data_IF_639641237873
#
_entry.id   IF_639641237873
#
_cell.length_a   1.000
_cell.length_b   1.000
_cell.length_c   1.000
_cell.angle_alpha   90.00
_cell.angle_beta   90.00
_cell.angle_gamma   90.00
#
_symmetry.space_group_name_H-M   'P 1'
#
loop_
_entity.id
_entity.type
_entity.pdbx_description
1 polymer ?
#
# COMPACT_ATOMS: atom_id res chain seq x y z
N UNK A 1 13.37 23.59 -17.34
CA UNK A 1 13.66 23.56 -15.94
C UNK A 1 13.14 22.51 -15.71
N UNK A 2 14.14 21.04 -15.71
CA UNK A 2 13.58 19.57 -15.31
C UNK A 2 13.11 19.54 -14.12
N UNK A 3 11.84 19.61 -13.68
CA UNK A 3 11.74 19.35 -12.14
C UNK A 3 12.47 18.29 -11.47
N UNK A 4 13.28 18.06 -10.56
CA UNK A 4 13.83 16.88 -9.82
C UNK A 4 13.21 15.47 -9.72
N UNK A 5 13.89 14.87 -9.99
CA UNK A 5 13.22 13.53 -10.14
C UNK A 5 12.35 13.30 -8.58
N UNK A 6 10.73 12.60 -9.12
CA UNK A 6 10.18 12.53 -7.90
C UNK A 6 10.56 11.34 -6.89
N UNK A 7 11.24 11.30 -5.85
CA UNK A 7 10.91 10.12 -5.29
C UNK A 7 10.24 9.28 -4.74
N UNK A 8 9.96 8.11 -5.04
CA UNK A 8 8.98 7.00 -4.49
C UNK A 8 8.73 7.17 -2.83
N UNK A 9 7.42 6.67 -2.39
CA UNK A 9 7.14 7.15 -0.92
C UNK A 9 7.88 5.99 -0.10
N UNK A 10 7.93 6.34 1.24
CA UNK A 10 8.93 5.27 1.98
C UNK A 10 7.90 3.73 1.93
N UNK A 11 8.66 2.64 2.28
CA UNK A 11 8.04 1.56 2.31
C UNK A 11 6.33 1.68 3.27
N UNK A 12 5.45 0.79 2.74
CA UNK A 12 4.62 0.46 3.88
C UNK A 12 4.98 -0.23 4.92
N UNK A 13 4.32 0.17 6.31
CA UNK A 13 5.11 -0.26 7.98
C UNK A 13 4.46 -1.02 8.02
N UNK A 14 3.13 -1.64 7.42
CA UNK A 14 1.69 -2.96 7.41
C UNK A 14 1.95 -3.37 6.10
N UNK A 15 1.28 -5.16 6.94
CA UNK A 15 1.86 -5.94 6.43
C UNK A 15 -0.12 -6.46 5.69
N UNK A 16 -0.90 -6.67 6.76
CA UNK A 16 -2.34 -6.86 6.67
C UNK A 16 -2.69 -6.23 7.75
N UNK A 17 -4.09 -5.30 7.63
CA UNK A 17 -5.11 -4.96 8.39
C UNK A 17 -6.53 -5.08 8.08
N UNK A 18 -6.67 -5.90 8.75
CA UNK A 18 -8.01 -6.96 9.04
C UNK A 18 -9.12 -5.88 9.63
N UNK A 19 -10.16 -5.42 8.62
CA UNK A 19 -11.31 -4.32 9.15
C UNK A 19 -12.82 -5.03 9.25
N UNK A 20 -13.06 -5.21 10.83
CA UNK A 20 -14.28 -6.03 10.66
C UNK A 20 -15.43 -5.37 10.13
N UNK A 21 -16.38 -5.89 9.66
CA UNK A 21 -17.71 -4.70 9.66
C UNK A 21 -18.61 -4.23 11.07
N UNK A 22 -18.37 -3.21 10.91
CA UNK A 22 -19.14 -2.52 12.10
C UNK A 22 -20.81 -2.03 11.53
N UNK A 23 -21.54 -1.94 12.85
CA UNK A 23 -22.28 -1.00 12.36
C UNK A 23 -21.89 0.23 13.10
N UNK A 24 -21.73 1.77 12.32
CA UNK A 24 -21.13 2.98 12.80
C UNK A 24 -22.11 3.11 13.70
N UNK A 25 -22.22 2.79 15.05
CA UNK A 25 -22.89 3.64 16.31
C UNK A 25 -22.67 5.28 15.76
N UNK A 26 -23.96 6.00 15.22
CA UNK A 26 -24.04 7.13 15.66
C UNK A 26 -23.31 8.01 16.58
N UNK A 27 -22.61 8.65 16.36
CA UNK A 27 -22.29 9.71 18.04
C UNK A 27 -23.10 10.58 18.10
N UNK A 28 -24.49 10.83 18.16
CA UNK A 28 -25.53 11.27 18.38
C UNK A 28 -25.46 11.65 19.73
N UNK A 29 -24.13 11.22 20.54
CA UNK A 29 -24.24 11.43 22.25
C UNK A 29 -23.53 12.78 22.16
N UNK A 30 -22.59 12.93 21.25
CA UNK A 30 -21.19 14.65 21.45
C UNK A 30 -22.77 15.27 20.97
N UNK A 31 -23.29 15.62 19.57
CA UNK A 31 -23.75 16.65 19.77
C UNK A 31 -24.91 17.34 20.53
N UNK A 32 -25.65 16.27 21.09
CA UNK A 32 -26.46 16.64 22.28
C UNK A 32 -25.91 17.39 23.69
N UNK A 33 -24.50 16.60 23.91
CA UNK A 33 -23.95 17.18 24.99
C UNK A 33 -23.65 18.74 24.57
N UNK A 34 -22.63 18.83 23.52
CA UNK A 34 -22.86 20.27 22.73
C UNK A 34 -23.71 21.46 23.22
N UNK A 35 -25.51 20.93 22.83
CA UNK A 35 -26.68 21.50 22.63
C UNK A 35 -26.87 21.83 24.13
N UNK A 36 -26.58 20.90 24.80
CA UNK A 36 -27.23 21.10 26.68
C UNK A 36 -26.09 21.95 26.86
N UNK A 37 -25.00 22.17 27.03
CA UNK A 37 -23.79 23.09 27.35
C UNK A 37 -24.07 24.65 26.64
N UNK A 38 -24.62 24.50 25.23
CA UNK A 38 -25.49 26.02 24.99
C UNK A 38 -26.09 26.41 25.63
N UNK A 39 -27.58 25.80 26.07
CA UNK A 39 -28.68 26.18 26.75
C UNK A 39 -28.03 26.85 28.45
N UNK A 40 -26.78 26.14 28.75
CA UNK A 40 -26.77 26.46 30.31
C UNK A 40 -26.57 27.62 30.28
N UNK A 41 -25.43 28.50 29.50
CA UNK A 41 -25.22 29.44 28.84
C UNK A 41 -26.06 30.25 28.73
N UNK A 42 -27.19 30.73 27.84
CA UNK A 42 -28.50 31.37 27.68
C UNK A 42 -28.45 31.33 29.06
N UNK A 43 -28.77 31.02 30.05
CA UNK A 43 -29.98 31.06 31.00
C UNK A 43 -28.89 31.82 31.98
N UNK A 44 -27.87 31.83 31.74
CA UNK A 44 -26.44 32.45 32.81
C UNK A 44 -26.41 33.76 32.44
N UNK A 45 -26.82 34.63 30.87
CA UNK A 45 -26.97 36.23 30.22
C UNK A 45 -28.65 36.38 30.68
N UNK A 46 -29.09 35.84 30.83
CA UNK A 46 -30.63 36.12 31.41
C UNK A 46 -30.47 36.18 32.85
N UNK A 47 -30.10 36.08 33.64
CA UNK A 47 -30.02 36.11 34.93
C UNK A 47 -28.75 37.60 35.57
N UNK A 48 -28.41 37.94 35.05
CA UNK A 48 -27.73 39.46 35.46
C UNK A 48 -26.57 40.04 34.78
N UNK A 49 -25.91 39.80 33.73
CA UNK A 49 -24.96 40.29 32.90
C UNK A 49 -25.06 41.44 32.10
N UNK A 50 -24.76 42.74 32.32
CA UNK A 50 -24.58 43.82 31.61
C UNK A 50 -23.68 43.42 30.21
N UNK A 51 -23.58 44.13 29.70
CA UNK A 51 -23.44 44.15 28.32
C UNK A 51 -21.97 43.24 27.44
N UNK A 52 -21.43 43.56 27.94
CA UNK A 52 -19.92 42.65 28.57
C UNK A 52 -20.06 41.20 28.31
N UNK A 53 -21.16 40.74 29.18
CA UNK A 53 -21.06 38.97 28.90
C UNK A 53 -22.04 38.78 27.31
N UNK A 54 -22.91 40.16 26.69
CA UNK A 54 -23.10 39.65 25.39
C UNK A 54 -22.12 39.94 24.62
N UNK A 55 -21.10 40.51 24.47
CA UNK A 55 -19.91 40.87 23.79
C UNK A 55 -19.54 39.02 23.65
N UNK A 56 -19.16 38.61 25.21
CA UNK A 56 -18.66 37.18 24.75
C UNK A 56 -19.34 35.82 24.72
N UNK A 57 -20.66 36.52 24.68
CA UNK A 57 -21.53 35.14 23.90
C UNK A 57 -21.74 35.16 22.04
N UNK A 58 -21.38 36.11 21.63
CA UNK A 58 -21.39 36.03 20.54
C UNK A 58 -20.54 35.66 19.81
N UNK A 59 -19.10 35.96 20.58
CA UNK A 59 -17.78 34.96 19.96
C UNK A 59 -17.78 33.16 20.34
N UNK A 60 -18.92 33.07 21.44
CA UNK A 60 -19.38 31.52 21.85
C UNK A 60 -19.77 30.97 20.75
N UNK A 61 -20.83 31.18 19.92
CA UNK A 61 -21.62 31.39 18.90
C UNK A 61 -21.42 31.08 17.38
N UNK A 62 -20.73 32.15 17.18
CA UNK A 62 -20.05 32.48 15.83
C UNK A 62 -19.13 31.29 15.16
N UNK A 63 -18.11 30.69 16.41
CA UNK A 63 -17.14 29.45 16.06
C UNK A 63 -18.32 28.07 15.44
N UNK A 64 -19.34 27.29 16.97
CA UNK A 64 -19.52 26.50 15.47
C UNK A 64 -20.24 26.56 14.66
N UNK A 65 -20.78 27.46 14.60
CA UNK A 65 -21.49 28.12 12.87
C UNK A 65 -20.59 27.72 11.79
N UNK A 66 -19.64 28.35 12.04
CA UNK A 66 -18.32 28.64 11.08
C UNK A 66 -17.76 27.14 10.68
N UNK A 67 -17.50 26.27 11.71
CA UNK A 67 -16.97 25.21 11.72
C UNK A 67 -18.06 24.12 10.99
N UNK A 68 -19.56 23.87 11.42
CA UNK A 68 -20.54 23.18 11.00
C UNK A 68 -20.89 23.73 9.53
N UNK A 69 -20.57 25.16 8.89
CA UNK A 69 -20.59 25.39 7.19
C UNK A 69 -19.14 24.77 6.38
N UNK A 70 -17.95 24.72 7.57
CA UNK A 70 -16.96 24.38 7.08
C UNK A 70 -17.30 23.24 6.67
N UNK A 71 -17.92 21.93 7.65
CA UNK A 71 -18.00 20.49 7.72
C UNK A 71 -19.31 20.69 6.30
N UNK A 72 -20.46 21.26 6.36
CA UNK A 72 -21.55 21.55 5.38
C UNK A 72 -21.01 21.87 3.65
N UNK A 73 -19.74 22.50 3.51
CA UNK A 73 -19.21 22.40 2.47
C UNK A 73 -18.80 21.09 1.64
N UNK A 74 -18.48 20.01 2.60
CA UNK A 74 -18.18 18.40 2.32
C UNK A 74 -19.93 18.40 1.71
N UNK A 75 -19.83 17.84 0.52
CA UNK A 75 -20.99 17.74 -0.17
C UNK A 75 -21.79 16.17 0.91
N UNK A 76 -23.18 15.96 0.91
CA UNK A 76 -23.68 15.16 1.61
C UNK A 76 -23.27 13.49 0.61
N UNK A 77 -22.09 13.22 1.71
CA UNK A 77 -21.36 11.83 1.07
C UNK A 77 -22.19 10.64 1.36
N UNK A 78 -22.33 9.52 0.16
CA UNK A 78 -23.16 8.33 0.73
C UNK A 78 -23.01 7.88 1.44
N UNK A 79 -23.99 7.27 2.14
CA UNK A 79 -24.11 6.86 3.52
C UNK A 79 -22.79 5.62 3.16
N UNK A 80 -22.24 5.55 4.39
CA UNK A 80 -21.05 4.53 4.66
C UNK A 80 -21.63 3.12 4.61
N UNK A 81 -21.20 2.05 3.49
CA UNK A 81 -21.76 0.81 3.65
C UNK A 81 -20.88 0.03 4.60
N UNK A 82 -21.37 -0.94 6.02
CA UNK A 82 -20.59 -1.63 6.60
C UNK A 82 -19.95 -2.62 5.65
N UNK A 83 -18.70 -2.69 5.85
CA UNK A 83 -18.15 -3.59 4.74
C UNK A 83 -16.98 -4.66 5.74
N UNK A 84 -16.59 -5.89 5.50
CA UNK A 84 -15.75 -6.65 6.21
C UNK A 84 -14.40 -6.28 5.21
N UNK A 85 -12.87 -5.88 4.99
CA UNK A 85 -12.13 -5.73 4.06
C UNK A 85 -10.66 -5.74 5.15
N UNK A 86 -9.99 -6.35 4.21
CA UNK A 86 -8.72 -6.54 4.26
C UNK A 86 -7.51 -5.56 4.20
N UNK A 87 -6.76 -4.60 4.65
CA UNK A 87 -6.19 -3.58 3.76
C UNK A 87 -4.46 -3.93 3.76
N UNK A 88 -3.77 -3.59 2.98
CA UNK A 88 -3.14 -4.39 2.29
C UNK A 88 -1.48 -3.40 1.46
N UNK A 89 -0.79 -3.57 1.09
CA UNK A 89 0.40 -3.03 0.61
C UNK A 89 -0.25 -2.23 -0.32
N UNK A 90 -1.02 -3.36 -1.49
CA UNK A 90 -1.22 -2.90 -2.66
C UNK A 90 -2.61 -2.50 -3.29
N UNK A 91 -3.46 -1.97 -2.10
CA UNK A 91 -5.11 -2.05 -2.18
C UNK A 91 -5.49 -2.75 -0.70
N UNK A 92 -7.04 -2.56 -1.10
CA UNK A 92 -8.45 -3.49 -0.13
C UNK A 92 -9.09 -4.21 -1.24
N UNK A 93 -9.20 -5.72 -0.20
CA UNK A 93 -9.90 -6.63 -0.33
C UNK A 93 -11.35 -7.08 -0.03
N UNK A 94 -12.50 -6.11 -0.01
CA UNK A 94 -13.65 -5.95 0.35
C UNK A 94 -15.06 -7.15 0.28
N UNK A 95 -14.84 -7.84 1.28
CA UNK A 95 -15.61 -9.04 1.55
C UNK A 95 -17.09 -8.07 2.11
N UNK A 96 -18.24 -8.27 0.64
CA UNK A 96 -19.39 -7.84 1.32
C UNK A 96 -20.40 -9.20 0.91
N UNK A 97 -20.46 -10.19 1.66
CA UNK A 97 -20.88 -11.41 2.01
C UNK A 97 -20.85 -12.50 0.71
N UNK A 98 -21.90 -11.54 0.00
CA UNK A 98 -22.34 -12.22 -1.33
C UNK A 98 -20.92 -12.32 -2.27
N UNK A 99 -20.11 -11.36 -2.60
CA UNK A 99 -19.01 -11.35 -3.82
C UNK A 99 -17.86 -10.49 -3.23
N UNK A 100 -16.45 -11.05 -3.31
CA UNK A 100 -15.33 -10.30 -2.93
C UNK A 100 -14.89 -9.32 -4.03
N UNK A 101 -14.42 -8.05 -3.82
CA UNK A 101 -14.56 -6.82 -4.75
C UNK A 101 -12.66 -6.83 -4.14
N UNK A 102 -11.84 -6.95 -5.13
CA UNK A 102 -10.12 -6.27 -5.21
C UNK A 102 -10.46 -4.72 -5.83
N UNK A 103 -9.66 -3.97 -4.51
CA UNK A 103 -9.82 -2.35 -4.67
C UNK A 103 -8.24 -1.89 -5.18
N UNK A 104 -7.71 -1.74 -6.51
CA UNK A 104 -6.33 -1.35 -5.89
C UNK A 104 -6.45 0.10 -5.61
N UNK A 105 -5.02 0.54 -5.15
CA UNK A 105 -4.88 1.95 -4.92
C UNK A 105 -5.72 2.97 -5.66
N UNK A 106 -5.43 3.01 -7.13
CA UNK A 106 -6.07 4.21 -7.78
C UNK A 106 -7.58 4.25 -7.86
N UNK A 107 -7.97 2.99 -7.64
CA UNK A 107 -9.71 2.72 -7.04
C UNK A 107 -10.28 3.50 -6.08
N UNK A 108 -9.18 3.39 -4.76
CA UNK A 108 -9.55 4.27 -3.75
C UNK A 108 -9.51 5.62 -3.28
N UNK A 109 -10.43 6.45 -3.51
CA UNK A 109 -10.38 8.16 -3.19
C UNK A 109 -10.24 8.61 -2.42
N UNK A 110 -9.89 7.81 -1.20
CA UNK A 110 -9.57 8.05 0.40
C UNK A 110 -9.63 6.85 1.29
N UNK A 111 -8.67 7.10 1.94
CA UNK A 111 -8.85 6.17 3.60
C UNK A 111 -8.75 7.41 4.83
N UNK A 112 -9.66 7.00 5.59
CA UNK A 112 -10.11 7.87 6.87
C UNK A 112 -9.76 6.93 8.06
N UNK A 113 -9.24 7.16 9.06
CA UNK A 113 -9.15 6.75 10.27
C UNK A 113 -9.20 7.67 11.61
N UNK A 114 -10.72 6.88 12.01
CA UNK A 114 -11.05 7.44 13.37
C UNK A 114 -10.45 6.76 14.53
N UNK A 115 -9.84 6.83 15.69
CA UNK A 115 -9.10 6.31 16.47
C UNK A 115 -10.19 6.91 18.07
N UNK A 116 -10.97 5.65 18.81
CA UNK A 116 -11.49 6.10 19.40
C UNK A 116 -11.22 5.49 21.15
N UNK A 117 -10.59 6.34 21.33
CA UNK A 117 -10.24 5.97 23.05
C UNK A 117 -11.09 5.54 23.83
N UNK A 118 -10.90 5.21 24.80
CA UNK A 118 -11.16 4.87 26.65
C UNK A 118 -10.42 4.92 26.98
N UNK A 119 -10.84 5.51 28.75
CA UNK A 119 -9.64 6.22 29.40
C UNK A 119 -9.97 4.75 30.20
N UNK A 120 -9.06 4.07 31.17
CA UNK A 120 -8.46 3.03 32.32
C UNK A 120 -7.58 3.71 33.16
N UNK A 121 -8.21 4.04 34.30
CA UNK A 121 -7.20 3.71 34.98
C UNK A 121 -5.96 5.43 34.77
N UNK A 122 -6.42 6.38 34.46
CA UNK A 122 -5.78 7.46 34.27
C UNK A 122 -5.25 7.99 32.72
N UNK A 123 -4.78 6.58 32.21
CA UNK A 123 -3.99 6.37 30.85
C UNK A 123 -5.18 6.20 29.90
N UNK A 124 -5.22 7.18 28.47
CA UNK A 124 -5.81 7.20 27.36
C UNK A 124 -5.28 5.72 26.77
N UNK A 125 -6.55 4.16 26.54
CA UNK A 125 -6.06 3.19 25.90
C UNK A 125 -6.54 3.45 24.26
N UNK A 126 -6.17 3.01 23.55
CA UNK A 126 -7.44 2.71 22.36
C UNK A 126 -8.03 1.97 22.08
N UNK A 127 -9.26 2.02 22.35
CA UNK A 127 -10.05 1.25 22.37
C UNK A 127 -10.59 0.43 21.25
N UNK A 128 -10.78 1.16 19.71
CA UNK A 128 -11.03 0.73 18.59
C UNK A 128 -10.77 1.84 17.44
N UNK A 129 -10.50 1.69 16.16
CA UNK A 129 -10.06 2.58 14.94
C UNK A 129 -11.44 2.13 14.09
N UNK A 130 -12.03 3.00 13.77
CA UNK A 130 -13.07 3.36 12.68
C UNK A 130 -12.32 3.11 10.81
N UNK A 131 -12.24 2.52 10.48
CA UNK A 131 -11.66 2.41 9.25
C UNK A 131 -12.81 2.84 7.91
N UNK A 132 -13.09 3.95 7.40
CA UNK A 132 -13.61 4.73 6.32
C UNK A 132 -12.53 4.52 4.77
N UNK A 133 -13.00 3.46 3.88
CA UNK A 133 -12.47 3.44 2.74
C UNK A 133 -13.56 4.71 1.56
N UNK A 134 -13.01 5.27 0.86
CA UNK A 134 -13.62 6.18 -0.25
C UNK A 134 -13.03 5.50 -1.75
N UNK A 135 -14.42 5.06 -2.40
CA UNK A 135 -14.05 5.08 -3.87
C UNK A 135 -15.16 5.86 -4.42
N UNK A 136 -15.24 5.80 -5.96
CA UNK A 136 -16.20 6.33 -6.67
C UNK A 136 -17.23 5.85 -6.38
N UNK A 137 -17.65 4.71 -6.23
CA UNK A 137 -19.06 4.39 -6.06
C UNK A 137 -19.80 4.75 -4.53
N UNK A 138 -19.35 4.99 -3.86
CA UNK A 138 -19.42 5.12 -2.20
C UNK A 138 -18.47 4.78 -1.22
N UNK A 139 -19.07 4.50 -0.04
CA UNK A 139 -18.02 4.61 1.38
C UNK A 139 -18.28 3.19 1.63
N UNK A 140 -17.13 2.57 2.23
CA UNK A 140 -16.85 1.30 3.02
C UNK A 140 -16.41 2.13 4.59
N UNK A 141 -17.08 1.27 5.34
CA UNK A 141 -16.96 1.61 7.12
C UNK A 141 -16.90 0.40 7.34
N UNK A 142 -16.06 0.14 8.62
CA UNK A 142 -15.25 -0.75 9.67
C UNK A 142 -14.86 -0.83 10.97
N UNK A 143 -14.00 -1.48 11.79
CA UNK A 143 -13.81 -0.88 12.51
C UNK A 143 -12.49 -1.81 12.46
N UNK A 144 -11.63 -1.88 13.78
CA UNK A 144 -9.80 -2.43 13.93
C UNK A 144 -10.00 -2.39 15.67
N UNK A 145 -9.63 -3.21 15.92
CA UNK A 145 -9.62 -3.44 17.73
C UNK A 145 -8.26 -3.09 17.93
N UNK A 146 -8.14 -2.00 18.75
CA UNK A 146 -6.97 -1.04 18.95
C UNK A 146 -6.77 -0.30 18.23
N UNK A 147 -5.13 -0.46 17.96
CA UNK A 147 -4.70 0.65 17.10
C UNK A 147 -4.55 0.57 15.69
N UNK A 148 -4.94 1.45 14.58
CA UNK A 148 -5.11 0.68 12.87
C UNK A 148 -3.57 1.74 12.48
N UNK A 149 -2.46 0.42 12.53
CA UNK A 149 -1.54 1.62 11.75
C UNK A 149 -1.30 1.46 10.42
N UNK A 150 -2.32 2.88 10.36
CA UNK A 150 -2.24 3.18 8.58
C UNK A 150 -1.73 4.42 8.65
N UNK A 151 -0.69 5.18 9.58
CA UNK A 151 -0.45 6.47 9.70
C UNK A 151 0.46 6.50 8.33
N UNK A 152 1.12 5.51 7.71
CA UNK A 152 2.27 5.67 6.34
C UNK A 152 1.43 5.65 5.42
N UNK A 153 0.20 4.80 5.29
CA UNK A 153 -0.83 4.94 4.29
C UNK A 153 -1.62 6.34 4.08
N UNK A 154 -1.94 7.21 5.52
CA UNK A 154 -2.97 7.98 5.39
C UNK A 154 -1.69 9.14 4.03
N UNK A 155 -0.59 8.83 5.06
CA UNK A 155 0.44 10.12 4.64
C UNK A 155 0.96 10.00 3.09
N UNK A 156 1.03 8.55 2.50
CA UNK A 156 1.36 8.53 0.97
C UNK A 156 1.02 7.75 -0.07
N UNK A 157 -0.83 7.91 0.43
CA UNK A 157 -1.33 6.65 -0.67
C UNK A 157 -1.57 7.38 -1.88
N UNK A 158 -1.50 8.39 -2.32
CA UNK A 158 -1.48 8.53 -3.93
C UNK A 158 -0.28 8.12 -4.43
N UNK A 159 0.79 8.04 -3.75
CA UNK A 159 2.51 7.88 -3.92
C UNK A 159 2.33 6.37 -4.53
N UNK A 160 1.68 5.55 -3.51
CA UNK A 160 1.33 4.02 -3.64
C UNK A 160 0.52 4.01 -4.44
N UNK A 161 -0.91 4.59 -4.91
CA UNK A 161 -1.62 4.39 -6.33
C UNK A 161 -0.79 4.86 -7.50
N UNK A 162 0.21 5.89 -7.39
CA UNK A 162 1.09 6.15 -8.28
C UNK A 162 1.97 4.93 -8.78
N UNK A 163 3.06 4.44 -7.80
CA UNK A 163 3.77 3.35 -7.52
C UNK A 163 2.92 1.87 -8.45
N UNK A 164 1.92 1.70 -7.65
CA UNK A 164 1.01 0.46 -7.82
C UNK A 164 0.54 0.61 -9.79
N UNK A 165 0.32 1.52 -10.37
CA UNK A 165 0.24 1.45 -11.74
C UNK A 165 1.22 1.37 -12.71
N UNK A 166 2.66 1.48 -12.06
CA UNK A 166 4.04 1.79 -12.71
C UNK A 166 3.22 0.16 -13.61
N UNK A 167 4.67 0.07 -14.63
CA UNK A 167 4.45 -1.03 -16.01
C UNK A 167 6.16 -1.11 -15.69
N UNK A 168 5.95 -2.68 -15.28
CA UNK A 168 7.48 -3.65 -15.55
C UNK A 168 8.37 -3.32 -16.35
N UNK A 169 9.63 -3.04 -16.60
CA UNK A 169 10.63 -2.59 -17.60
C UNK A 169 11.63 -4.19 -17.95
N UNK A 170 12.06 -4.32 -19.07
CA UNK A 170 12.20 -5.47 -19.70
C UNK A 170 13.85 -5.32 -19.73
N UNK A 171 14.70 -4.37 -19.13
CA UNK A 171 15.88 -3.88 -18.83
C UNK A 171 15.97 -3.55 -17.49
N UNK A 172 17.27 -3.44 -17.32
CA UNK A 172 17.54 -2.64 -16.04
C UNK A 172 17.37 -1.14 -15.67
N UNK A 173 17.43 -0.39 -16.77
CA UNK A 173 18.07 0.92 -17.34
C UNK A 173 16.20 1.57 -16.87
N UNK A 174 15.25 0.57 -17.09
CA UNK A 174 13.86 1.23 -17.28
C UNK A 174 13.08 1.69 -18.57
N UNK A 175 13.79 1.69 -19.96
CA UNK A 175 13.71 2.38 -21.03
C UNK A 175 12.83 0.94 -21.89
N UNK A 176 12.39 -0.15 -21.49
CA UNK A 176 11.34 -1.03 -22.42
C UNK A 176 10.39 -1.25 -21.51
N UNK A 177 9.68 -1.26 -22.05
CA UNK A 177 8.35 -2.12 -20.98
C UNK A 177 7.77 -3.24 -21.47
N UNK A 178 7.50 -3.87 -20.36
CA UNK A 178 7.23 -5.31 -19.89
C UNK A 178 5.66 -5.70 -21.39
N UNK A 179 4.84 -4.65 -21.16
CA UNK A 179 3.53 -4.92 -21.52
C UNK A 179 2.95 -3.51 -21.34
N UNK A 180 1.47 -3.82 -21.27
CA UNK A 180 0.46 -2.61 -20.63
C UNK A 180 0.54 -2.97 -19.32
N UNK A 181 0.34 -2.09 -17.96
CA UNK A 181 -0.10 -2.53 -16.59
C UNK A 181 -1.35 -3.46 -16.39
N UNK A 182 -2.15 -3.79 -17.47
CA UNK A 182 -3.25 -4.79 -16.91
C UNK A 182 -3.09 -6.24 -17.88
N UNK A 183 -2.11 -6.21 -18.52
CA UNK A 183 -1.26 -7.01 -19.64
C UNK A 183 -0.91 -8.28 -18.77
N UNK A 184 -0.65 -9.31 -18.47
CA UNK A 184 0.28 -10.42 -18.07
C UNK A 184 1.73 -9.96 -18.13
N UNK A 185 2.79 -10.26 -17.42
CA UNK A 185 4.22 -9.55 -18.06
C UNK A 185 4.95 -10.70 -17.32
N UNK A 186 4.86 -11.59 -16.27
CA UNK A 186 5.91 -12.28 -15.56
C UNK A 186 6.31 -13.09 -16.76
N UNK A 187 5.57 -13.57 -17.58
CA UNK A 187 6.46 -14.46 -18.75
C UNK A 187 7.78 -14.03 -19.62
N UNK A 188 7.16 -12.46 -20.66
CA UNK A 188 7.82 -11.65 -20.89
C UNK A 188 9.38 -10.99 -19.89
N UNK A 189 8.90 -11.27 -18.73
CA UNK A 189 10.18 -10.75 -17.79
C UNK A 189 10.82 -11.80 -17.58
N UNK A 190 10.83 -13.15 -17.10
CA UNK A 190 11.18 -14.23 -17.60
C UNK A 190 12.39 -14.40 -19.06
N UNK A 191 11.55 -14.26 -19.82
CA UNK A 191 12.34 -14.25 -21.31
C UNK A 191 13.71 -13.47 -21.33
N UNK A 192 12.78 -12.44 -20.69
CA UNK A 192 13.94 -11.07 -20.70
C UNK A 192 15.10 -11.29 -19.89
N UNK A 193 14.57 -11.92 -18.29
CA UNK A 193 15.62 -12.53 -17.65
C UNK A 193 16.63 -13.53 -18.06
N UNK A 194 16.58 -14.47 -18.85
CA UNK A 194 16.87 -15.63 -19.55
C UNK A 194 17.27 -15.26 -20.59
N UNK A 195 17.42 -14.20 -21.61
CA UNK A 195 17.92 -13.28 -22.42
C UNK A 195 19.31 -12.82 -22.21
N UNK A 196 18.66 -11.88 -20.78
CA UNK A 196 20.52 -11.16 -21.10
C UNK A 196 21.34 -11.89 -20.07
N UNK A 197 20.90 -12.79 -19.10
CA UNK A 197 21.76 -14.08 -18.92
C UNK A 197 22.70 -14.73 -19.88
N UNK A 198 22.03 -15.16 -20.55
CA UNK A 198 21.99 -16.13 -22.26
C UNK A 198 23.41 -14.80 -22.73
N UNK A 199 22.72 -13.50 -23.44
CA UNK A 199 23.57 -12.57 -24.19
C UNK A 199 24.94 -11.89 -23.26
N UNK A 200 25.10 -12.07 -21.90
CA UNK A 200 26.22 -11.61 -21.54
C UNK A 200 25.57 -10.22 -21.33
N UNK A 201 24.52 -9.50 -21.20
CA UNK A 201 23.88 -8.05 -21.26
C UNK A 201 24.39 -7.70 -19.51
N UNK A 202 25.11 -8.62 -18.73
CA UNK A 202 25.59 -8.14 -17.42
C UNK A 202 26.64 -8.38 -17.46
N UNK A 203 27.35 -8.87 -18.22
CA UNK A 203 28.95 -8.48 -17.70
C UNK A 203 29.30 -9.73 -17.29
N UNK A 204 28.49 -11.09 -17.39
CA UNK A 204 28.85 -12.23 -16.60
C UNK A 204 29.57 -13.26 -17.94
N UNK A 205 30.80 -13.40 -17.56
CA UNK A 205 31.55 -14.36 -18.60
C UNK A 205 30.68 -15.23 -18.64
N UNK A 206 30.21 -15.64 -19.89
CA UNK A 206 30.41 -17.66 -20.03
C UNK A 206 31.17 -17.86 -20.08
N UNK A 207 31.93 -18.58 -19.32
CA UNK A 207 32.79 -19.62 -19.07
C UNK A 207 32.35 -20.32 -20.33
N UNK A 208 33.67 -20.57 -21.32
CA UNK A 208 33.46 -21.51 -22.14
C UNK A 208 33.04 -23.20 -22.00
N UNK A 209 32.03 -23.41 -21.88
CA UNK A 209 31.15 -24.47 -21.14
C UNK A 209 31.44 -25.52 -22.55
N UNK A 210 32.64 -26.59 -22.55
CA UNK A 210 32.88 -27.98 -22.82
C UNK A 210 31.62 -28.43 -22.88
N UNK A 211 30.95 -29.19 -24.01
CA UNK A 211 29.76 -30.38 -24.68
C UNK A 211 29.08 -30.49 -23.43
N UNK A 212 29.24 -30.89 -21.75
CA UNK A 212 28.30 -31.16 -20.86
C UNK A 212 28.36 -29.77 -19.98
N UNK A 213 26.88 -29.34 -20.39
CA UNK A 213 26.31 -28.07 -19.18
C UNK A 213 26.74 -27.37 -18.63
N UNK A 214 27.26 -26.01 -19.09
CA UNK A 214 27.98 -24.90 -18.64
C UNK A 214 26.99 -24.38 -17.73
N UNK A 215 28.09 -24.21 -16.16
CA UNK A 215 27.75 -23.69 -15.32
C UNK A 215 27.69 -22.13 -15.57
N UNK A 216 27.06 -21.12 -14.98
CA UNK A 216 27.28 -20.19 -15.14
C UNK A 216 28.03 -19.58 -14.08
N UNK A 217 29.45 -18.79 -14.81
CA UNK A 217 30.20 -18.30 -14.07
C UNK A 217 29.61 -17.73 -12.64
N UNK A 218 30.28 -17.25 -11.30
CA UNK A 218 29.88 -16.47 -10.64
C UNK A 218 29.92 -15.21 -11.19
N UNK A 219 28.71 -14.72 -10.80
CA UNK A 219 28.51 -13.18 -11.13
C UNK A 219 29.41 -12.44 -10.58
N UNK A 220 29.90 -11.37 -11.00
CA UNK A 220 31.23 -10.72 -10.52
C UNK A 220 30.56 -9.45 -9.24
N UNK A 221 31.58 -8.94 -8.55
CA UNK A 221 30.85 -8.10 -7.51
C UNK A 221 30.48 -6.80 -8.00
N UNK A 222 30.70 -6.12 -9.23
CA UNK A 222 30.29 -4.98 -10.25
C UNK A 222 28.66 -5.29 -10.69
N UNK A 223 28.16 -6.69 -10.95
CA UNK A 223 27.21 -7.17 -11.34
C UNK A 223 26.18 -7.42 -10.05
N UNK A 224 26.69 -7.87 -8.71
CA UNK A 224 25.92 -8.03 -7.34
C UNK A 224 25.68 -6.53 -7.09
N UNK A 225 26.50 -5.56 -7.23
CA UNK A 225 26.52 -4.16 -6.64
C UNK A 225 25.27 -3.32 -7.63
N UNK A 226 25.21 -3.58 -8.81
CA UNK A 226 24.46 -2.94 -9.93
C UNK A 226 23.47 -3.53 -9.99
N UNK A 227 22.95 -4.74 -9.95
CA UNK A 227 21.27 -5.23 -9.20
C UNK A 227 20.83 -5.01 -7.43
N UNK A 228 22.16 -4.91 -6.78
CA UNK A 228 21.91 -4.09 -5.63
C UNK A 228 20.86 -2.48 -5.70
N UNK A 229 21.77 -1.80 -6.41
CA UNK A 229 21.40 -0.47 -7.18
C UNK A 229 20.03 -0.31 -7.21
N UNK A 230 20.02 -0.82 -8.16
CA UNK A 230 18.38 -0.93 -8.95
C UNK A 230 17.45 -1.72 -8.31
N UNK A 231 17.78 -2.29 -7.36
CA UNK A 231 16.96 -2.55 -5.77
C UNK A 231 16.14 -1.71 -5.11
N UNK A 232 17.08 -0.48 -4.55
CA UNK A 232 17.37 0.35 -3.53
C UNK A 232 17.41 1.62 -4.63
N UNK A 233 16.95 1.62 -5.44
CA UNK A 233 16.59 2.58 -5.94
C UNK A 233 15.39 3.16 -5.25
N UNK A 234 14.93 4.28 -5.11
CA UNK A 234 13.19 4.86 -4.98
C UNK A 234 13.75 6.04 -5.75
N UNK A 235 13.90 6.02 -6.81
CA UNK A 235 13.62 7.27 -7.98
C UNK A 235 12.14 6.66 -8.75
N UNK A 236 10.92 7.46 -8.61
CA UNK A 236 10.14 7.36 -9.56
C UNK A 236 9.95 6.95 -11.13
N UNK A 237 9.71 6.32 -11.64
CA UNK A 237 9.90 5.84 -12.67
C UNK A 237 8.69 5.62 -13.71
N UNK A 238 8.14 5.29 -14.95
CA UNK A 238 7.00 5.32 -15.66
C UNK A 238 6.98 3.49 -15.54
N UNK A 239 8.11 3.45 -15.21
CA UNK A 239 8.57 1.88 -15.53
C UNK A 239 9.84 1.22 -14.91
N UNK A 240 9.01 0.00 -14.06
CA UNK A 240 9.65 0.12 -12.62
C UNK A 240 10.92 -1.36 -13.17
N UNK A 241 12.04 -1.17 -13.26
CA UNK A 241 13.18 -2.56 -13.54
C UNK A 241 13.53 -3.23 -12.46
N UNK A 242 12.55 -2.89 -11.04
CA UNK A 242 12.74 -4.03 -9.50
C UNK A 242 12.36 -5.51 -10.55
N UNK A 243 11.16 -5.42 -11.01
CA UNK A 243 10.77 -7.48 -10.98
C UNK A 243 11.52 -7.65 -11.90
N UNK A 244 12.24 -7.44 -12.99
CA UNK A 244 13.53 -8.12 -13.45
C UNK A 244 14.46 -8.28 -13.13
N UNK A 245 14.99 -7.76 -12.36
CA UNK A 245 16.15 -6.98 -11.26
C UNK A 245 15.68 -8.30 -9.94
N UNK A 246 14.47 -8.44 -9.69
CA UNK A 246 14.25 -10.04 -8.40
C UNK A 246 14.75 -11.43 -8.96
N UNK A 247 13.82 -11.71 -10.61
CA UNK A 247 14.39 -12.71 -11.34
C UNK A 247 15.57 -12.69 -11.66
N UNK A 248 16.43 -11.83 -11.98
CA UNK A 248 17.39 -12.23 -12.57
C UNK A 248 18.57 -12.75 -11.00
N UNK A 249 18.43 -11.52 -9.95
CA UNK A 249 18.66 -12.28 -8.60
C UNK A 249 18.53 -13.66 -8.45
N UNK A 250 17.27 -14.52 -8.32
CA UNK A 250 16.90 -15.75 -8.18
C UNK A 250 18.01 -16.84 -9.54
N UNK A 251 17.87 -16.18 -10.51
CA UNK A 251 18.51 -17.06 -11.93
C UNK A 251 19.85 -17.23 -11.20
N UNK A 252 20.52 -15.96 -10.42
CA UNK A 252 21.71 -16.16 -10.72
C UNK A 252 22.30 -16.87 -9.14
N UNK A 253 21.10 -16.87 -8.54
CA UNK A 253 21.35 -17.57 -7.21
C UNK A 253 22.33 -16.56 -6.43
N UNK A 254 21.74 -15.31 -6.36
CA UNK A 254 22.63 -14.30 -5.37
C UNK A 254 21.74 -14.10 -4.06
N UNK A 255 21.66 -15.09 -2.83
CA UNK A 255 21.42 -15.22 -1.52
C UNK A 255 21.72 -13.88 -0.58
N UNK A 256 23.17 -13.08 -1.39
CA UNK A 256 23.70 -12.19 -0.90
C UNK A 256 22.57 -10.65 -0.97
N UNK A 257 21.57 -10.98 -1.44
CA UNK A 257 20.59 -9.66 -1.82
C UNK A 257 18.98 -10.36 -0.91
N UNK A 258 19.13 -11.39 -0.51
CA UNK A 258 17.95 -11.65 0.36
C UNK A 258 16.93 -10.66 1.18
N UNK A 259 17.86 -9.39 1.92
CA UNK A 259 17.21 -8.56 2.39
C UNK A 259 16.53 -7.87 2.00
N UNK A 260 17.40 -6.84 0.48
CA UNK A 260 16.38 -6.65 -0.10
C UNK A 260 15.36 -6.78 -0.90
N UNK A 261 15.07 -8.70 -1.28
CA UNK A 261 14.13 -9.18 -1.59
C UNK A 261 13.26 -8.97 -0.55
N UNK A 262 13.26 -9.11 0.21
CA UNK A 262 12.55 -9.53 2.36
C UNK A 262 11.63 -7.76 2.00
N UNK A 263 12.96 -7.06 1.70
CA UNK A 263 12.03 -5.96 2.00
C UNK A 263 11.03 -5.07 0.98
N UNK A 264 11.71 -6.24 -0.54
CA UNK A 264 10.23 -5.06 -1.60
C UNK A 264 8.83 -6.67 -1.56
N UNK A 265 8.81 -7.49 -0.37
CA UNK A 265 7.59 -8.06 -0.23
C UNK A 265 6.43 -7.26 -0.12
N UNK A 266 6.48 -6.24 0.50
CA UNK A 266 5.89 -5.12 0.66
C UNK A 266 5.46 -4.15 0.31
N UNK A 267 6.36 -4.48 -1.29
CA UNK A 267 5.98 -2.77 -2.40
C UNK A 267 4.86 -2.50 -2.73
N UNK A 268 4.60 -1.58 -2.88
CA UNK A 268 2.99 -1.28 -3.10
C UNK A 268 2.72 -1.53 -4.80
N UNK A 269 3.83 -1.77 -5.36
CA UNK A 269 3.54 -2.44 -6.71
C UNK A 269 3.45 -3.78 -6.64
N UNK A 270 2.66 -4.30 -7.08
CA UNK A 270 1.93 -5.96 -7.03
C UNK A 270 2.97 -6.78 -7.75
N UNK A 271 2.80 -6.33 -8.65
CA UNK A 271 4.35 -7.20 -9.51
C UNK A 271 5.46 -7.49 -8.97
N UNK A 272 6.23 -6.30 -8.43
CA UNK A 272 7.39 -6.32 -7.64
C UNK A 272 7.54 -7.15 -6.82
N UNK A 273 6.14 -6.97 -5.63
CA UNK A 273 6.34 -7.76 -4.55
C UNK A 273 5.80 -9.13 -4.51
N UNK A 274 5.05 -9.45 -5.89
CA UNK A 274 4.96 -10.91 -6.27
C UNK A 274 6.15 -11.48 -6.83
N UNK A 275 7.06 -10.69 -7.15
CA UNK A 275 8.52 -11.53 -8.11
C UNK A 275 8.79 -11.57 -6.52
N UNK A 276 9.32 -10.96 -5.59
CA UNK A 276 10.03 -10.61 -4.68
C UNK A 276 9.69 -11.85 -4.15
N UNK A 277 8.36 -12.54 -3.52
CA UNK A 277 8.37 -13.83 -2.90
C UNK A 277 9.18 -14.75 -3.51
N UNK A 278 8.42 -14.85 -5.27
CA UNK A 278 8.86 -15.86 -5.82
C UNK A 278 10.33 -16.13 -6.14
N UNK A 279 11.04 -15.13 -6.13
CA UNK A 279 12.52 -14.82 -6.00
C UNK A 279 13.06 -15.10 -4.95
N UNK A 280 12.44 -15.49 -3.66
CA UNK A 280 13.08 -15.38 -2.52
C UNK A 280 12.62 -16.73 -2.46
N UNK A 281 11.27 -17.49 -2.83
CA UNK A 281 11.19 -19.06 -2.77
C UNK A 281 12.32 -19.67 -3.76
N UNK A 282 12.49 -19.26 -4.57
CA UNK A 282 13.45 -19.54 -6.02
C UNK A 282 14.92 -19.75 -4.35
N UNK A 283 15.07 -18.65 -4.17
CA UNK A 283 16.43 -18.92 -3.60
C UNK A 283 16.20 -19.58 -1.82
N UNK A 284 14.86 -20.32 -1.42
CA UNK A 284 15.37 -21.16 -0.52
C UNK A 284 14.94 -20.46 1.07
N UNK A 285 14.26 -19.27 0.81
CA UNK A 285 13.72 -18.27 1.61
C UNK A 285 12.17 -18.47 2.64
N UNK A 286 12.15 -18.79 3.91
CA UNK A 286 11.17 -19.25 4.40
C UNK A 286 9.27 -18.74 3.92
N UNK A 287 8.46 -19.07 3.93
CA UNK A 287 6.87 -18.99 3.90
C UNK A 287 6.86 -17.53 4.92
N UNK A 288 7.14 -18.00 6.37
CA UNK A 288 6.72 -17.15 7.59
C UNK A 288 7.80 -15.39 7.21
N UNK A 289 8.85 -15.59 6.28
CA UNK A 289 9.38 -14.10 5.71
C UNK A 289 9.14 -13.75 4.82
N UNK A 290 8.31 -14.12 3.56
CA UNK A 290 7.98 -13.82 2.69
C UNK A 290 6.20 -13.60 2.49
N UNK A 291 5.86 -14.48 3.12
CA UNK A 291 3.89 -14.54 3.04
C UNK A 291 4.16 -15.28 1.61
N UNK A 292 2.37 -15.89 1.50
CA UNK A 292 2.28 -16.52 0.30
C UNK A 292 2.38 -15.66 -1.28
N UNK A 293 2.05 -16.50 -1.92
CA UNK A 293 2.05 -15.45 -3.22
C UNK A 293 0.39 -14.99 -3.40
N UNK A 294 -0.13 -15.52 -3.15
CA UNK A 294 -1.71 -15.58 -3.03
C UNK A 294 -2.48 -14.76 -2.50
N UNK A 295 -1.46 -14.31 -1.21
CA UNK A 295 -1.75 -12.48 -0.82
C UNK A 295 -1.93 -11.85 -1.79
N UNK A 296 -1.11 -12.06 -3.11
CA UNK A 296 -0.81 -10.95 -4.09
C UNK A 296 -2.12 -11.06 -5.26
N UNK A 297 -2.39 -12.79 -5.46
CA UNK A 297 -2.68 -12.92 -6.68
C UNK A 297 -4.14 -12.18 -7.71
N UNK A 298 -4.94 -11.29 -6.65
CA UNK A 298 -6.15 -10.59 -6.90
C UNK A 298 -5.66 -9.59 -7.16
N UNK A 299 -4.31 -8.88 -6.88
CA UNK A 299 -3.49 -7.69 -7.50
C UNK A 299 -2.67 -7.54 -9.00
N UNK A 300 -3.02 -9.05 -9.25
CA UNK A 300 -2.48 -9.04 -10.54
C UNK A 300 -3.07 -9.11 -12.00
N UNK A 301 -2.43 -8.90 -12.83
CA UNK A 301 -2.82 -9.70 -14.19
C UNK A 301 -3.51 -10.88 -14.10
N UNK A 302 -4.32 -11.75 -14.90
CA UNK A 302 -4.32 -13.06 -14.92
C UNK A 302 -3.32 -13.85 -15.41
N UNK A 303 -2.85 -14.79 -14.90
CA UNK A 303 -1.91 -15.67 -15.40
C UNK A 303 -0.67 -15.68 -14.33
N UNK A 304 -0.38 -14.44 -14.13
CA UNK A 304 0.97 -13.84 -13.58
C UNK A 304 1.50 -14.60 -12.39
N UNK A 305 0.27 -14.66 -11.28
CA UNK A 305 1.20 -15.54 -10.51
C UNK A 305 0.94 -16.83 -10.31
N UNK A 306 0.27 -17.49 -11.61
CA UNK A 306 1.06 -18.60 -11.53
C UNK A 306 1.97 -19.11 -12.55
N UNK A 307 2.15 -17.92 -13.38
CA UNK A 307 3.67 -18.34 -13.93
C UNK A 307 5.30 -18.06 -12.94
N UNK A 308 4.75 -17.36 -12.36
CA UNK A 308 5.82 -16.78 -11.08
C UNK A 308 5.86 -18.04 -9.95
N UNK A 309 4.82 -18.65 -9.55
CA UNK A 309 5.05 -19.45 -9.03
C UNK A 309 5.40 -21.03 -9.53
N UNK A 310 4.96 -21.44 -10.81
CA UNK A 310 5.62 -22.28 -11.58
C UNK A 310 7.10 -22.36 -11.78
N UNK A 311 7.70 -20.97 -12.23
CA UNK A 311 8.70 -20.52 -12.36
C UNK A 311 9.87 -20.32 -10.79
N UNK A 312 9.32 -20.44 -9.94
CA UNK A 312 10.01 -20.66 -8.20
C UNK A 312 10.13 -22.07 -8.18
N UNK A 313 9.42 -22.60 -8.31
CA UNK A 313 9.42 -23.69 -8.55
C UNK A 313 10.98 -24.59 -9.51
N UNK A 314 10.77 -24.29 -10.62
CA UNK A 314 11.57 -24.62 -11.39
C UNK A 314 12.80 -24.22 -10.78
N UNK A 315 13.10 -23.39 -10.17
CA UNK A 315 15.02 -22.52 -9.73
C UNK A 315 14.89 -23.25 -8.61
N UNK A 316 14.50 -24.11 -7.58
CA UNK A 316 14.71 -24.30 -6.86
C UNK A 316 15.53 -25.98 -6.80
#
# INVERSE_FOLDING_TARGET
>A
MASAPKELAPEPNFRLVTVVAGRRQPMAGSLAAALAGTAGLAAGVYAGGGWRAAALSSVAVATPLAWARLRRKVAPHAPARPARMDIVPWGVVVDLGAETRILRWGAVSGVEVETVFTRDQASDTTRHSVVLVATPEGRLVGHVTGDAPLECLLAHRDAYASEAEHVAAVDLEGREAAGEAWEPQAERLLMASRQLIRGGGLGIAQDDAGYRGGRLANPTADVVARLRAVLRDRVARVRDPRPLTLMLVAELGLRSLSEELVRLVSSPHPLTAATARASGFALGLAKSRLGAIEEVAPFLPEGDAASLAAWSAEVQ
#
